data_IF_431665868842
#
_entry.id   IF_431665868842
#
_cell.length_a   1.000
_cell.length_b   1.000
_cell.length_c   1.000
_cell.angle_alpha   90.00
_cell.angle_beta   90.00
_cell.angle_gamma   90.00
#
_symmetry.space_group_name_H-M   'P 1'
#
loop_
_entity.id
_entity.type
_entity.pdbx_description
1 polymer ?
#
# COMPACT_ATOMS: atom_id res chain seq x y z
N UNK A 1 6.95 -5.28 -6.43
CA UNK A 1 6.00 -4.17 -7.08
C UNK A 1 5.86 -4.25 -8.76
N UNK A 2 6.36 -5.19 -9.00
CA UNK A 2 6.33 -5.58 -10.62
C UNK A 2 4.99 -6.09 -10.74
N UNK A 3 4.52 -7.23 -9.68
CA UNK A 3 3.47 -7.50 -9.72
C UNK A 3 1.65 -6.63 -10.41
N UNK A 4 2.07 -5.49 -9.70
CA UNK A 4 1.21 -4.00 -9.78
C UNK A 4 1.35 -3.61 -11.13
N UNK A 5 2.31 -3.09 -11.40
CA UNK A 5 2.64 -2.63 -12.40
C UNK A 5 2.74 -3.47 -13.97
N UNK A 6 3.05 -4.63 -13.50
CA UNK A 6 2.54 -5.18 -15.09
C UNK A 6 1.24 -5.63 -14.90
N UNK A 7 0.48 -5.87 -13.93
CA UNK A 7 -1.06 -5.53 -14.35
C UNK A 7 -1.75 -4.41 -14.81
N UNK A 8 -1.47 -2.89 -14.15
CA UNK A 8 -1.46 -1.19 -15.20
C UNK A 8 -0.81 -1.56 -16.68
N UNK A 9 0.14 -2.17 -17.19
CA UNK A 9 1.12 -1.97 -18.20
C UNK A 9 0.34 -3.00 -18.75
N UNK A 10 -0.43 -4.12 -18.72
CA UNK A 10 -1.56 -4.91 -19.34
C UNK A 10 -3.21 -3.91 -19.28
N UNK A 11 -3.14 -2.58 -19.09
CA UNK A 11 -4.66 -2.33 -18.86
C UNK A 11 -5.38 -3.00 -18.04
N UNK A 12 -4.92 -3.81 -16.66
CA UNK A 12 -5.70 -5.10 -15.61
C UNK A 12 -5.62 -4.11 -14.68
N UNK A 13 -6.48 -4.60 -13.81
CA UNK A 13 -6.95 -3.85 -12.10
C UNK A 13 -6.08 -4.97 -11.70
N UNK A 14 -5.32 -4.78 -10.44
CA UNK A 14 -5.14 -5.55 -9.65
C UNK A 14 -6.18 -5.80 -8.52
N UNK A 15 -5.94 -6.64 -7.61
CA UNK A 15 -7.02 -6.82 -6.39
C UNK A 15 -5.27 -7.53 -5.03
N UNK A 16 -5.68 -6.23 -3.92
CA UNK A 16 -4.57 -6.57 -3.07
C UNK A 16 -5.75 -7.17 -1.89
N UNK A 17 -5.56 -8.31 -1.10
CA UNK A 17 -6.09 -9.02 -0.03
C UNK A 17 -5.11 -9.48 0.81
N UNK A 18 -5.83 -9.92 2.38
CA UNK A 18 -5.33 -10.78 3.25
C UNK A 18 -6.36 -11.39 3.84
N UNK A 19 -6.25 -12.12 5.15
CA UNK A 19 -7.30 -12.34 5.81
C UNK A 19 -8.37 -11.63 6.34
N UNK A 20 -8.52 -10.62 6.51
CA UNK A 20 -9.29 -9.59 7.11
C UNK A 20 -9.05 -8.26 5.88
N UNK A 21 -8.35 -7.84 5.05
CA UNK A 21 -8.37 -7.02 4.48
C UNK A 21 -7.48 -5.69 4.99
N UNK A 22 -7.36 -5.50 6.39
CA UNK A 22 -6.96 -4.20 7.33
C UNK A 22 -5.68 -3.92 7.09
N UNK A 23 -4.54 -4.94 7.82
CA UNK A 23 -3.33 -4.46 8.03
C UNK A 23 -2.21 -4.57 6.02
N UNK A 24 -2.27 -5.92 6.23
CA UNK A 24 -1.13 -6.25 4.87
C UNK A 24 -1.69 -5.52 3.61
N UNK A 25 -2.88 -5.42 3.47
CA UNK A 25 -3.46 -4.00 2.30
C UNK A 25 -2.91 -3.28 2.31
N UNK A 26 -3.50 -2.57 3.96
CA UNK A 26 -2.79 -1.00 4.16
C UNK A 26 -1.70 -0.69 3.55
N UNK A 27 -0.50 -1.63 3.97
CA UNK A 27 0.98 -1.73 3.74
C UNK A 27 1.38 -1.58 2.43
N UNK A 28 0.81 -2.90 2.12
CA UNK A 28 1.50 -2.83 0.58
C UNK A 28 0.51 -1.64 -0.54
N UNK A 29 -0.54 -0.96 -0.14
CA UNK A 29 -0.51 0.07 -1.30
C UNK A 29 0.01 1.06 -0.83
N UNK A 30 0.33 1.70 0.30
CA UNK A 30 1.13 2.67 1.20
C UNK A 30 2.64 2.26 0.40
N UNK A 31 2.91 1.64 0.09
CA UNK A 31 4.18 0.64 -0.51
C UNK A 31 4.22 0.62 -2.04
N UNK A 32 3.33 0.37 -2.66
CA UNK A 32 2.51 0.75 -3.89
C UNK A 32 2.54 1.90 -4.51
N UNK A 33 2.13 2.93 -4.00
CA UNK A 33 1.62 4.56 -3.82
C UNK A 33 3.40 5.00 -3.67
N UNK A 34 4.09 4.81 -2.57
CA UNK A 34 5.28 5.32 -2.57
C UNK A 34 6.36 5.24 -3.85
N UNK A 35 6.41 3.85 -3.95
CA UNK A 35 7.60 3.47 -4.62
C UNK A 35 6.62 3.95 -6.39
N UNK A 36 5.48 3.97 -6.60
CA UNK A 36 4.96 4.40 -8.42
C UNK A 36 5.17 5.63 -8.33
N UNK A 37 4.67 6.52 -7.20
CA UNK A 37 4.68 7.87 -7.42
C UNK A 37 5.54 8.46 -6.92
N UNK A 38 7.10 8.32 -6.49
CA UNK A 38 8.06 8.82 -5.53
C UNK A 38 7.43 9.58 -4.31
N UNK A 39 6.41 9.40 -3.65
CA UNK A 39 5.97 9.89 -2.22
C UNK A 39 6.70 9.59 -1.16
N UNK A 40 6.66 10.25 -0.52
CA UNK A 40 7.05 9.98 1.58
C UNK A 40 5.86 8.88 1.86
N UNK A 41 6.47 8.49 3.00
CA UNK A 41 6.07 7.40 3.48
C UNK A 41 4.19 8.10 3.93
N UNK A 42 4.86 9.02 4.32
CA UNK A 42 3.30 10.08 5.24
C UNK A 42 2.34 10.21 4.16
N UNK A 43 2.96 10.82 3.33
CA UNK A 43 2.18 10.86 2.08
C UNK A 43 1.12 10.28 1.22
N UNK A 44 1.99 8.75 1.21
CA UNK A 44 1.82 7.61 0.53
C UNK A 44 0.39 6.52 1.57
N UNK A 45 0.49 6.85 2.93
CA UNK A 45 -0.34 6.76 3.94
C UNK A 45 -1.45 7.33 4.25
N UNK A 46 -1.52 8.34 4.18
CA UNK A 46 -2.58 9.76 3.81
C UNK A 46 -3.46 9.54 2.83
N UNK A 47 -3.00 9.04 1.71
CA UNK A 47 -3.43 9.07 0.43
C UNK A 47 -4.45 7.40 0.79
N UNK A 48 -3.81 6.80 1.33
CA UNK A 48 -4.38 4.85 1.54
C UNK A 48 -5.20 5.18 2.31
N UNK A 49 -5.29 6.02 3.38
CA UNK A 49 -6.25 5.82 4.70
C UNK A 49 -7.68 6.71 4.72
N UNK A 50 -7.13 8.42 2.86
CA UNK A 50 -8.34 9.13 2.67
C UNK A 50 -9.42 8.35 1.68
N UNK A 51 -8.48 7.59 0.73
CA UNK A 51 -9.31 6.10 0.00
C UNK A 51 -10.53 5.53 0.55
N UNK A 52 -9.39 4.83 1.83
CA UNK A 52 -10.51 4.32 2.49
C UNK A 52 -11.67 4.75 3.59
N UNK A 53 -11.20 5.79 3.77
CA UNK A 53 -12.26 6.38 4.63
C UNK A 53 -13.13 6.74 3.51
N UNK A 54 -13.19 7.49 2.22
CA UNK A 54 -14.28 8.08 1.08
C UNK A 54 -14.73 6.70 0.56
N UNK A 55 -14.03 5.62 1.14
CA UNK A 55 -15.27 4.37 0.29
C UNK A 55 -15.74 3.61 1.37
N UNK A 56 -15.89 3.94 2.51
CA UNK A 56 -16.45 3.64 3.83
C UNK A 56 -15.71 1.98 4.34
N UNK A 57 -14.51 1.80 4.33
CA UNK A 57 -13.49 0.86 4.71
C UNK A 57 -12.75 1.72 5.16
N UNK A 58 -12.09 0.30 6.08
CA UNK A 58 -10.88 0.60 7.64
C UNK A 58 -9.47 -0.16 6.41
N UNK A 59 -8.52 0.66 6.72
CA UNK A 59 -7.35 -0.08 6.43
C UNK A 59 -6.20 0.67 7.54
N UNK A 60 -5.74 -0.07 7.94
CA UNK A 60 -4.50 0.20 9.10
C UNK A 60 -3.00 0.20 7.91
N UNK A 61 -2.38 1.82 7.50
CA UNK A 61 -1.27 1.66 7.48
C UNK A 61 -0.03 1.30 8.24
N UNK A 62 0.94 0.73 7.99
CA UNK A 62 2.00 0.62 8.87
C UNK A 62 2.50 1.50 10.02
N UNK A 63 3.21 2.15 10.73
CA UNK A 63 4.34 2.52 11.45
C UNK A 63 5.22 3.09 10.18
N UNK A 64 6.03 4.35 10.03
CA UNK A 64 7.08 4.47 9.35
C UNK A 64 8.23 3.57 9.56
N UNK A 65 8.53 3.46 11.24
CA UNK A 65 9.42 2.09 11.34
C UNK A 65 9.01 1.03 10.86
N UNK A 66 7.91 0.82 10.77
CA UNK A 66 7.67 -0.77 10.13
C UNK A 66 7.40 -0.88 8.59
N UNK A 67 7.02 0.28 8.00
CA UNK A 67 7.48 0.29 6.31
C UNK A 67 8.83 0.39 6.35
N UNK A 68 9.61 1.26 6.93
CA UNK A 68 11.33 1.30 6.62
C UNK A 68 11.88 -0.26 6.48
N UNK A 69 11.00 -1.37 7.84
CA UNK A 69 11.85 -2.56 7.61
C UNK A 69 10.87 -3.54 6.64
N UNK A 70 9.70 -3.33 6.39
CA UNK A 70 8.96 -3.77 5.16
C UNK A 70 10.06 -3.58 4.00
N UNK A 71 10.41 -1.86 3.44
CA UNK A 71 10.53 -2.01 2.40
C UNK A 71 12.07 -2.31 2.10
N UNK A 72 13.05 -2.34 3.08
CA UNK A 72 14.16 -2.85 3.02
C UNK A 72 14.46 -4.00 3.19
N UNK A 73 13.18 -5.17 3.47
CA UNK A 73 13.30 -6.49 3.31
C UNK A 73 13.54 -6.85 5.00
N UNK A 74 14.37 -5.91 5.65
CA UNK A 74 14.63 -6.59 6.70
C UNK A 74 13.73 -7.33 7.93
N UNK A 75 12.41 -7.61 7.64
CA UNK A 75 11.53 -7.71 8.17
C UNK A 75 9.80 -7.83 7.93
N UNK A 76 8.74 -8.55 8.34
CA UNK A 76 7.63 -8.29 8.60
C UNK A 76 6.84 -8.69 9.81
#
# INVERSE_FOLDING_TARGET
>A
MAVFAGCEAAGGRAVAHCSGGVGRVGTVLTAWLAHRYGLTYEAAAAEVEAHAAAAGVRRKVPSVERFEEFVSGSGW
#
